data_IF_465971911576
#
_entry.id   IF_465971911576
#
_cell.length_a   1.000
_cell.length_b   1.000
_cell.length_c   1.000
_cell.angle_alpha   90.00
_cell.angle_beta   90.00
_cell.angle_gamma   90.00
#
_symmetry.space_group_name_H-M   'P 1'
#
loop_
_entity.id
_entity.type
_entity.pdbx_description
1 polymer ?
#
# COMPACT_ATOMS: atom_id res chain seq x y z
N UNK A 1 -6.80 15.90 -1.48
CA UNK A 1 -5.83 14.97 -1.64
C UNK A 1 -4.71 15.98 -1.33
N UNK A 2 -4.20 16.09 -0.01
CA UNK A 2 -2.60 16.79 -0.26
C UNK A 2 -1.40 16.02 -0.22
N UNK A 3 -0.16 16.13 -0.53
CA UNK A 3 0.93 15.73 -0.81
C UNK A 3 1.22 14.59 -0.43
N UNK A 4 1.28 14.71 1.04
CA UNK A 4 1.17 13.85 2.42
C UNK A 4 0.48 11.95 2.04
N UNK A 5 -0.86 12.36 1.70
CA UNK A 5 -1.71 11.82 1.67
C UNK A 5 -1.22 11.05 0.14
N UNK A 6 -1.08 11.53 -0.79
CA UNK A 6 -1.37 11.06 -1.74
C UNK A 6 -0.16 10.07 -2.01
N UNK A 7 1.38 10.75 -1.68
CA UNK A 7 2.27 9.70 -1.50
C UNK A 7 2.36 8.19 -0.37
N UNK A 8 1.37 8.65 0.52
CA UNK A 8 1.08 7.42 1.62
C UNK A 8 -0.16 5.89 0.86
N UNK A 9 -0.68 6.82 0.09
CA UNK A 9 -1.71 5.75 -1.14
C UNK A 9 -0.76 5.61 -1.83
N UNK A 10 0.34 6.07 -2.51
CA UNK A 10 0.85 5.30 -3.65
C UNK A 10 2.01 4.64 -2.47
N UNK A 11 2.40 4.95 -1.50
CA UNK A 11 3.23 3.72 -0.80
C UNK A 11 2.17 2.51 -0.54
N UNK A 12 1.04 2.41 -0.37
CA UNK A 12 0.34 1.38 0.01
C UNK A 12 -0.06 0.94 -0.88
N UNK A 13 -0.10 1.55 -2.41
CA UNK A 13 -0.59 0.77 -3.44
C UNK A 13 0.74 0.11 -3.82
N UNK A 14 1.68 0.61 -3.75
CA UNK A 14 2.82 -0.38 -4.26
C UNK A 14 2.74 -1.52 -3.55
N UNK A 15 2.62 -1.56 -2.20
CA UNK A 15 2.90 -2.50 -1.25
C UNK A 15 1.91 -3.70 -1.56
N UNK A 16 0.16 -3.26 -2.16
CA UNK A 16 -0.47 -4.42 -2.06
C UNK A 16 0.09 -5.39 -3.55
N UNK A 17 0.01 -4.46 -4.68
CA UNK A 17 0.83 -5.07 -5.98
C UNK A 17 1.71 -5.91 -5.53
N UNK A 18 3.00 -5.54 -4.70
CA UNK A 18 4.30 -6.59 -4.41
C UNK A 18 3.40 -7.37 -4.01
N UNK A 19 1.99 -7.62 -2.94
CA UNK A 19 1.91 -8.74 -2.55
C UNK A 19 0.81 -9.63 -3.14
N UNK A 20 0.26 -9.41 -4.13
CA UNK A 20 -0.53 -9.60 -5.00
C UNK A 20 0.48 -10.77 -6.14
N UNK A 21 1.79 -9.73 -6.34
CA UNK A 21 2.86 -10.07 -7.67
C UNK A 21 3.25 -11.73 -6.15
N UNK A 22 3.50 -11.76 -5.20
CA UNK A 22 3.73 -12.42 -4.52
C UNK A 22 3.00 -13.37 -4.21
N UNK A 23 2.02 -13.61 -4.12
CA UNK A 23 1.07 -14.29 -3.84
C UNK A 23 0.40 -15.22 -5.41
N UNK A 24 0.48 -14.36 -6.57
CA UNK A 24 -0.11 -14.92 -7.69
C UNK A 24 1.40 -15.57 -8.37
N UNK A 25 2.55 -15.55 -7.72
CA UNK A 25 3.38 -15.92 -8.10
C UNK A 25 4.09 -17.49 -7.54
N UNK A 26 3.40 -17.54 -5.64
CA UNK A 26 3.27 -18.94 -5.07
C UNK A 26 2.15 -19.58 -5.97
N UNK A 27 1.42 -19.18 -6.40
CA UNK A 27 -0.02 -19.86 -7.04
C UNK A 27 0.61 -20.51 -8.45
N UNK A 28 1.42 -19.86 -9.33
CA UNK A 28 1.67 -20.20 -10.56
C UNK A 28 2.85 -21.07 -10.33
N UNK A 29 3.78 -21.17 -9.28
CA UNK A 29 5.36 -21.86 -9.33
C UNK A 29 6.49 -21.21 -10.07
N UNK A 30 6.39 -19.76 -10.06
CA UNK A 30 7.37 -19.12 -10.60
C UNK A 30 6.97 -17.58 -10.55
N UNK A 31 7.90 -16.73 -10.14
CA UNK A 31 7.68 -15.32 -10.47
C UNK A 31 7.26 -14.94 -11.60
N UNK A 32 6.39 -14.30 -11.50
CA UNK A 32 5.45 -13.77 -12.79
C UNK A 32 5.75 -12.04 -12.98
N UNK A 33 6.73 -11.78 -12.10
CA UNK A 33 7.29 -10.34 -13.13
C UNK A 33 6.17 -9.06 -12.35
N UNK A 34 6.56 -8.31 -12.09
CA UNK A 34 5.93 -6.70 -11.38
C UNK A 34 5.22 -6.24 -12.79
N UNK A 35 5.32 -6.32 -14.44
CA UNK A 35 4.44 -5.74 -15.42
C UNK A 35 3.02 -6.57 -15.37
N UNK A 36 3.01 -8.42 -15.55
CA UNK A 36 2.42 -9.18 -15.72
C UNK A 36 1.31 -8.46 -14.08
N UNK A 37 1.88 -8.71 -13.17
CA UNK A 37 1.07 -8.50 -11.84
C UNK A 37 0.41 -7.28 -11.68
N UNK A 38 0.86 -5.97 -12.49
CA UNK A 38 0.39 -5.14 -12.63
C UNK A 38 -0.57 -4.77 -13.60
N UNK A 39 -0.57 -5.60 -14.42
CA UNK A 39 -1.49 -5.79 -15.58
C UNK A 39 -2.73 -6.64 -14.83
N UNK A 40 -2.24 -7.99 -13.99
CA UNK A 40 -3.74 -9.21 -13.78
C UNK A 40 -4.49 -8.02 -12.69
N UNK A 41 -3.57 -7.23 -11.53
CA UNK A 41 -4.15 -6.81 -10.39
C UNK A 41 -4.93 -5.69 -11.08
N UNK A 42 -5.26 -4.71 -12.00
CA UNK A 42 -5.70 -3.72 -12.15
C UNK A 42 -6.89 -4.25 -13.37
N UNK A 43 -6.55 -5.78 -14.15
CA UNK A 43 -7.40 -5.83 -15.07
C UNK A 43 -8.76 -6.76 -13.76
N UNK A 44 -8.17 -7.50 -12.72
CA UNK A 44 -9.15 -7.78 -12.35
C UNK A 44 -9.65 -7.14 -10.95
N UNK A 45 -9.95 -5.92 -11.16
CA UNK A 45 -10.78 -5.05 -10.27
C UNK A 45 -10.13 -5.19 -9.20
N UNK A 46 -8.75 -5.67 -8.68
CA UNK A 46 -8.30 -5.28 -7.27
C UNK A 46 -7.69 -3.69 -7.50
N UNK A 47 -7.39 -2.96 -8.47
CA UNK A 47 -7.45 -1.26 -8.20
C UNK A 47 -8.25 -0.62 -8.33
N UNK A 48 -9.68 -1.01 -8.57
CA UNK A 48 -11.11 -0.29 -8.24
C UNK A 48 -11.31 -0.48 -6.47
N UNK A 49 -11.22 -1.51 -6.44
CA UNK A 49 -11.25 -1.88 -4.96
C UNK A 49 -10.11 -1.11 -4.28
N UNK A 50 -9.17 -1.39 -4.08
CA UNK A 50 -7.98 -0.74 -2.98
C UNK A 50 -8.68 0.89 -3.15
N UNK A 51 -8.80 1.18 -4.69
CA UNK A 51 -9.12 2.86 -4.52
C UNK A 51 -10.42 3.08 -3.82
N UNK A 52 -11.62 2.16 -3.68
CA UNK A 52 -12.46 2.72 -2.75
C UNK A 52 -12.44 2.56 -1.58
N UNK A 53 -11.96 1.30 -1.12
CA UNK A 53 -11.29 1.40 0.36
C UNK A 53 -10.66 2.19 0.90
N UNK A 54 -10.03 2.37 0.41
CA UNK A 54 -8.31 3.89 0.67
C UNK A 54 -9.80 5.11 0.76
N UNK A 55 -10.55 5.15 -0.31
CA UNK A 55 -10.98 6.82 0.22
C UNK A 55 -12.06 6.57 1.34
N UNK A 56 -12.70 5.75 1.12
CA UNK A 56 -13.60 5.22 2.71
C UNK A 56 -13.29 5.22 4.16
N UNK A 57 -11.84 4.82 3.92
CA UNK A 57 -10.95 4.24 5.20
C UNK A 57 -9.72 5.52 5.14
N UNK A 58 -9.56 5.94 4.39
CA UNK A 58 -8.28 7.33 4.56
C UNK A 58 -8.03 8.35 5.98
N UNK A 59 -9.21 8.51 6.80
CA UNK A 59 -8.92 9.09 8.47
C UNK A 59 -8.49 7.79 8.91
N UNK A 60 -8.97 7.01 9.36
CA UNK A 60 -8.35 5.41 9.96
C UNK A 60 -7.08 5.33 9.83
N UNK A 61 -6.49 5.05 7.79
CA UNK A 61 -5.53 4.78 7.56
C UNK A 61 -4.29 5.82 8.12
N UNK A 62 -4.56 6.82 8.04
CA UNK A 62 -4.06 8.15 8.58
C UNK A 62 -3.62 7.84 10.29
N UNK A 63 -4.63 7.93 11.01
CA UNK A 63 -4.23 7.34 12.48
C UNK A 63 -3.42 6.43 12.87
N UNK A 64 -3.87 4.70 11.64
CA UNK A 64 -2.98 3.61 12.28
C UNK A 64 -1.92 4.17 12.06
N UNK A 65 -1.55 5.09 11.10
CA UNK A 65 0.18 5.11 10.43
C UNK A 65 0.53 6.06 11.17
N UNK A 66 0.14 6.91 11.72
CA UNK A 66 0.84 7.84 12.75
C UNK A 66 1.16 7.37 13.97
N UNK A 67 0.02 6.52 14.34
CA UNK A 67 0.11 5.45 15.72
C UNK A 67 1.43 4.45 15.70
N UNK A 68 1.47 3.48 14.34
CA UNK A 68 1.76 2.81 14.32
C UNK A 68 3.63 2.95 13.85
N UNK A 69 3.92 4.26 12.78
CA UNK A 69 4.78 4.22 12.18
C UNK A 69 5.89 5.96 12.64
N UNK A 70 4.66 6.96 13.76
CA UNK A 70 4.83 7.81 14.03
C UNK A 70 4.76 9.05 13.20
N UNK A 71 4.61 10.00 13.77
CA UNK A 71 4.23 11.32 13.08
C UNK A 71 5.26 11.68 11.93
N UNK A 72 4.57 11.78 10.78
CA UNK A 72 5.54 12.54 9.28
C UNK A 72 6.44 11.19 9.19
N UNK A 73 5.94 9.52 9.89
CA UNK A 73 7.13 8.57 8.86
C UNK A 73 6.36 7.95 8.14
N UNK A 74 5.17 7.64 7.69
CA UNK A 74 4.88 6.98 7.26
C UNK A 74 4.58 7.26 5.68
N UNK A 75 5.06 6.75 4.61
CA UNK A 75 5.69 6.79 3.54
C UNK A 75 6.82 5.79 2.64
N UNK A 76 6.19 6.07 1.62
CA UNK A 76 7.39 5.31 0.47
C UNK A 76 8.68 5.48 0.69
N UNK A 77 9.87 4.27 0.43
CA UNK A 77 10.93 4.68 0.22
C UNK A 77 11.61 5.82 -0.29
N UNK A 78 12.91 6.37 0.24
CA UNK A 78 13.76 6.99 0.40
C UNK A 78 13.64 8.18 -1.07
N UNK A 79 12.87 9.46 -0.75
CA UNK A 79 13.02 10.46 -1.87
C UNK A 79 14.69 10.76 -1.91
N UNK A 80 15.03 10.62 -3.74
CA UNK A 80 15.93 11.40 -3.83
C UNK A 80 16.64 12.37 -3.42
N UNK A 81 17.22 12.62 -2.17
CA UNK A 81 17.49 13.47 -1.17
C UNK A 81 17.06 13.93 0.21
N UNK A 82 16.14 13.22 0.42
CA UNK A 82 16.22 12.70 1.57
C UNK A 82 17.41 12.02 2.59
N UNK A 83 17.78 12.82 3.69
CA UNK A 83 18.71 12.02 4.58
C UNK A 83 18.40 10.40 4.70
N UNK A 84 19.70 9.46 4.58
CA UNK A 84 19.15 8.08 5.10
C UNK A 84 19.09 7.33 6.09
N UNK A 85 18.62 8.37 7.58
CA UNK A 85 18.48 8.27 8.61
C UNK A 85 16.87 8.54 8.99
N UNK A 86 16.42 8.91 7.74
CA UNK A 86 14.56 8.62 7.99
C UNK A 86 14.04 7.69 7.59
N UNK A 87 13.90 6.48 8.55
CA UNK A 87 13.56 5.45 8.34
C UNK A 87 12.35 5.62 8.05
N UNK A 88 11.47 5.31 6.60
CA UNK A 88 10.32 5.33 6.60
C UNK A 88 9.26 4.16 7.05
N UNK A 89 8.58 3.94 7.54
CA UNK A 89 7.87 3.34 7.69
C UNK A 89 6.16 3.29 7.25
N UNK A 90 6.40 1.45 6.59
CA UNK A 90 5.26 1.14 5.98
C UNK A 90 4.35 0.29 6.84
N UNK A 91 3.22 0.77 6.59
CA UNK A 91 2.41 0.16 7.31
C UNK A 91 2.05 -2.05 6.11
N UNK A 92 2.29 -2.79 7.29
CA UNK A 92 1.83 -4.08 6.87
C UNK A 92 0.27 -4.05 6.23
N UNK A 93 0.47 -4.60 4.46
CA UNK A 93 -1.19 -4.37 4.02
C UNK A 93 -2.13 -5.10 4.76
N UNK A 94 -2.05 -6.04 5.44
CA UNK A 94 -2.49 -7.05 6.22
C UNK A 94 -3.36 -6.21 7.67
N UNK A 95 -2.41 -5.37 8.08
CA UNK A 95 -3.12 -4.31 8.86
C UNK A 95 -3.90 -3.26 8.29
N UNK A 96 -3.69 -2.94 7.41
CA UNK A 96 -4.95 -2.51 6.31
C UNK A 96 -5.76 -2.88 5.95
N UNK A 97 -5.39 -4.63 5.11
CA UNK A 97 -6.68 -5.15 5.20
C UNK A 97 -7.89 -5.62 6.13
N UNK A 98 -7.27 -5.45 7.52
CA UNK A 98 -8.49 -5.59 8.95
C UNK A 98 -9.18 -4.62 9.37
N UNK A 99 -8.42 -2.96 8.49
CA UNK A 99 -9.55 -1.89 8.51
C UNK A 99 -10.19 -2.14 7.49
N UNK A 100 -9.61 -2.42 6.51
CA UNK A 100 -10.50 -2.64 5.16
C UNK A 100 -12.21 -3.54 5.39
N UNK A 101 -11.74 -4.52 5.79
CA UNK A 101 -12.93 -5.48 6.06
C UNK A 101 -13.57 -5.20 7.21
N UNK A 102 -13.06 -4.88 7.99
CA UNK A 102 -14.29 -4.66 9.31
C UNK A 102 -15.45 -3.58 8.77
N UNK A 103 -15.72 -3.55 8.00
CA UNK A 103 -16.32 -2.40 7.61
C UNK A 103 -17.97 -3.25 6.99
N UNK A 104 -18.15 -4.47 6.92
CA UNK A 104 -19.74 -5.07 6.59
C UNK A 104 -20.34 -4.76 8.51
#
# INVERSE_FOLDING_TARGET
MNLIEYRRKMALQEREIAEYKWLKSEQKGYDIGAEQAILDWSGNGEAIRFNETYQSHKGDIMIKCNTTCGEGRCGAESLEGMPTYIKTCILEISSIHQLLEDGE
#
